data_IF_950922394965
#
_entry.id   IF_950922394965
#
_cell.length_a   1.000
_cell.length_b   1.000
_cell.length_c   1.000
_cell.angle_alpha   90.00
_cell.angle_beta   90.00
_cell.angle_gamma   90.00
#
_symmetry.space_group_name_H-M   'P 1'
#
loop_
_entity.id
_entity.type
_entity.pdbx_description
1 polymer ?
#
# COMPACT_ATOMS: atom_id res chain seq x y z
N UNK A 1 9.00 17.45 11.43
CA UNK A 1 8.92 17.64 10.09
C UNK A 1 7.85 16.55 9.09
N UNK A 2 6.94 16.95 8.94
CA UNK A 2 5.99 16.33 7.69
C UNK A 2 6.24 15.13 7.17
N UNK A 3 6.24 13.65 7.29
CA UNK A 3 7.28 13.19 6.26
C UNK A 3 5.76 12.50 4.91
N UNK A 4 5.03 13.46 4.74
CA UNK A 4 3.65 12.99 4.70
C UNK A 4 3.78 13.32 2.89
N UNK A 5 5.16 13.36 2.22
CA UNK A 5 5.83 13.61 1.03
C UNK A 5 5.28 12.77 -0.33
N UNK A 6 4.76 12.20 -0.18
CA UNK A 6 5.08 11.24 -1.24
C UNK A 6 4.66 11.73 -2.60
N UNK A 7 4.22 12.79 -2.89
CA UNK A 7 4.31 13.68 -4.15
C UNK A 7 5.91 14.13 -4.13
N UNK A 8 6.50 14.06 -3.52
CA UNK A 8 7.78 14.72 -3.94
C UNK A 8 8.76 13.03 -4.57
N UNK A 9 8.04 11.89 -4.29
CA UNK A 9 8.97 10.58 -5.36
C UNK A 9 8.20 10.37 -6.15
N UNK A 10 7.29 11.08 -6.76
CA UNK A 10 6.89 10.82 -8.56
C UNK A 10 7.36 11.65 -8.79
N UNK A 11 8.73 11.67 -9.20
CA UNK A 11 10.01 12.26 -9.59
C UNK A 11 9.25 12.68 -11.14
N UNK A 12 10.08 13.66 -11.13
CA UNK A 12 9.24 13.68 -13.16
C UNK A 12 9.27 12.78 -14.32
N UNK A 13 8.60 12.34 -14.60
CA UNK A 13 8.24 11.23 -15.72
C UNK A 13 9.77 10.44 -15.70
N UNK A 14 10.25 9.80 -14.77
CA UNK A 14 11.33 8.92 -15.30
C UNK A 14 10.86 7.79 -15.36
N UNK A 15 11.41 6.75 -16.78
CA UNK A 15 10.38 5.10 -17.19
C UNK A 15 11.54 4.19 -16.12
N UNK A 16 10.47 3.53 -15.62
CA UNK A 16 11.21 2.58 -14.42
C UNK A 16 11.81 1.77 -14.98
N UNK A 17 13.35 1.60 -14.81
CA UNK A 17 13.78 0.53 -14.64
C UNK A 17 13.35 -1.23 -14.86
N UNK A 18 13.92 -1.95 -16.08
CA UNK A 18 13.10 -3.33 -16.50
C UNK A 18 13.03 -4.11 -15.37
N UNK A 19 14.07 -4.26 -14.09
CA UNK A 19 13.98 -4.59 -13.01
C UNK A 19 13.17 -4.39 -12.42
N UNK A 20 12.36 -3.46 -12.23
CA UNK A 20 11.45 -3.12 -10.99
C UNK A 20 9.93 -2.75 -11.95
N UNK A 21 9.79 -3.17 -12.96
CA UNK A 21 8.95 -2.53 -14.36
C UNK A 21 7.10 -3.76 -13.37
N UNK A 22 7.48 -4.74 -13.15
CA UNK A 22 6.89 -5.89 -13.23
C UNK A 22 6.13 -5.99 -11.77
N UNK A 23 6.84 -5.57 -10.55
CA UNK A 23 6.09 -5.36 -9.40
C UNK A 23 5.86 -4.25 -9.52
N UNK A 24 6.33 -2.92 -10.09
CA UNK A 24 5.60 -1.47 -10.16
C UNK A 24 4.15 -2.04 -10.73
N UNK A 25 3.70 -2.17 -11.74
CA UNK A 25 3.21 -2.48 -12.25
C UNK A 25 2.20 -3.56 -11.92
N UNK A 26 2.35 -4.56 -10.66
CA UNK A 26 1.69 -5.09 -9.84
C UNK A 26 1.08 -4.47 -8.82
N UNK A 27 1.55 -3.56 -8.34
CA UNK A 27 1.47 -2.55 -7.27
C UNK A 27 0.51 -1.51 -7.95
N UNK A 28 0.04 -1.09 -9.11
CA UNK A 28 -0.34 -0.15 -9.37
C UNK A 28 -1.70 -0.87 -10.10
N UNK A 29 -1.77 -1.87 -10.33
CA UNK A 29 -3.01 -3.09 -10.62
C UNK A 29 -3.74 -3.18 -9.46
N UNK A 30 -3.23 -3.51 -8.42
CA UNK A 30 -3.49 -3.44 -7.40
C UNK A 30 -4.24 -2.21 -6.72
N UNK A 31 -3.50 -1.19 -6.97
CA UNK A 31 -4.19 0.42 -6.38
C UNK A 31 -5.75 0.23 -7.28
N UNK A 32 -5.22 0.32 -8.56
CA UNK A 32 -6.65 0.57 -9.06
C UNK A 32 -7.92 -0.22 -9.01
N UNK A 33 -7.55 -1.65 -8.60
CA UNK A 33 -9.01 -2.59 -8.35
C UNK A 33 -9.02 -1.81 -6.66
N UNK A 34 -8.90 -1.67 -5.78
CA UNK A 34 -8.85 -0.99 -4.51
C UNK A 34 -9.50 0.17 -4.87
N UNK A 35 -9.41 1.26 -5.74
CA UNK A 35 -9.99 2.46 -6.23
C UNK A 35 -11.55 2.15 -6.64
N UNK A 36 -11.52 0.86 -7.39
CA UNK A 36 -13.09 0.22 -7.81
C UNK A 36 -13.77 -0.37 -7.19
N UNK A 37 -13.23 -0.48 -6.02
CA UNK A 37 -13.49 -1.26 -4.78
C UNK A 37 -14.09 -3.21 -5.02
N UNK A 38 -13.08 -3.24 -5.93
CA UNK A 38 -13.11 -4.56 -6.63
C UNK A 38 -12.57 -6.07 -6.19
N UNK A 39 -11.48 -5.52 -4.97
CA UNK A 39 -11.23 -6.74 -3.84
C UNK A 39 -11.13 -6.71 -2.46
N UNK A 40 -11.02 -7.49 -1.38
CA UNK A 40 -11.29 -7.80 -0.53
C UNK A 40 -10.25 -7.08 0.29
N UNK A 41 -10.59 -6.90 1.59
CA UNK A 41 -9.55 -6.55 2.56
C UNK A 41 -7.99 -7.72 2.86
N UNK A 42 -8.43 -8.82 2.45
CA UNK A 42 -7.60 -10.08 2.74
C UNK A 42 -6.47 -9.98 1.35
N UNK A 43 -7.12 -9.81 -0.08
CA UNK A 43 -6.80 -9.62 -1.35
C UNK A 43 -6.14 -8.23 -1.36
N UNK A 44 -6.14 -7.06 -0.70
CA UNK A 44 -5.37 -6.24 -0.25
C UNK A 44 -3.99 -6.39 0.35
N UNK A 45 -4.36 -7.19 1.33
CA UNK A 45 -2.75 -7.42 2.03
C UNK A 45 -2.66 -8.65 1.43
N UNK A 46 -2.84 -9.76 0.83
CA UNK A 46 -2.30 -10.50 0.24
C UNK A 46 -1.38 -9.93 -1.08
N UNK A 47 -1.96 -9.39 -1.58
CA UNK A 47 -1.08 -8.28 -3.00
C UNK A 47 0.09 -7.51 -2.54
N UNK A 48 -0.54 -7.16 -1.50
CA UNK A 48 1.03 -5.90 -1.51
C UNK A 48 2.03 -6.90 -0.16
N UNK A 49 1.37 -7.58 0.16
CA UNK A 49 2.97 -8.51 1.12
C UNK A 49 3.53 -9.46 0.01
N UNK A 50 2.65 -9.62 -1.24
CA UNK A 50 3.68 -10.04 -2.47
C UNK A 50 4.34 -8.89 -3.22
N UNK A 51 3.73 -7.79 -3.58
CA UNK A 51 4.88 -6.82 -3.53
C UNK A 51 5.85 -6.28 -3.04
N UNK A 52 5.54 -6.28 -1.92
CA UNK A 52 6.83 -5.88 -0.46
C UNK A 52 8.03 -7.12 -0.81
N UNK A 53 7.31 -8.04 -0.68
CA UNK A 53 8.79 -9.50 -0.96
C UNK A 53 8.98 -9.43 -1.74
N UNK A 54 8.87 -9.27 -3.26
CA UNK A 54 9.41 -8.75 -4.61
C UNK A 54 10.54 -7.18 -4.40
N UNK A 55 10.02 -6.47 -4.17
CA UNK A 55 10.66 -5.35 -3.83
C UNK A 55 11.94 -6.02 -3.29
N UNK A 56 11.64 -6.60 -2.11
CA UNK A 56 12.67 -6.68 -1.39
C UNK A 56 13.81 -7.82 -1.63
N UNK A 57 13.29 -8.69 -2.71
CA UNK A 57 14.04 -9.76 -3.35
C UNK A 57 14.99 -8.74 -4.61
N UNK A 58 14.44 -7.87 -4.95
CA UNK A 58 14.71 -6.90 -6.10
C UNK A 58 15.67 -6.00 -5.21
N UNK A 59 15.52 -5.73 -3.73
CA UNK A 59 16.81 -4.45 -3.02
C UNK A 59 17.88 -4.96 -3.62
N UNK A 60 18.82 -4.32 -3.65
CA UNK A 60 20.34 -4.27 -3.69
C UNK A 60 21.17 -3.24 -2.75
N UNK A 61 20.47 -2.38 -2.03
CA UNK A 61 20.85 -1.67 -1.50
C UNK A 61 21.35 -0.20 -2.13
N UNK A 62 21.39 -0.42 -3.13
CA UNK A 62 21.62 0.36 -4.27
C UNK A 62 20.79 2.06 -5.10
N UNK A 63 19.78 2.60 -4.46
CA UNK A 63 19.19 3.34 -5.35
C UNK A 63 19.87 4.04 -6.59
N UNK A 64 19.12 4.06 -7.45
CA UNK A 64 19.66 4.59 -8.74
C UNK A 64 18.25 5.58 -9.75
N UNK A 65 18.70 6.12 -10.42
CA UNK A 65 17.42 6.79 -11.28
C UNK A 65 16.23 5.69 -11.99
N UNK A 66 14.85 5.94 -11.81
CA UNK A 66 14.19 5.13 -12.16
C UNK A 66 14.06 3.94 -11.46
N UNK A 67 14.07 4.19 -10.22
CA UNK A 67 13.59 3.07 -9.35
C UNK A 67 12.23 3.66 -8.56
N UNK A 68 11.71 2.77 -8.41
CA UNK A 68 10.10 3.42 -7.64
C UNK A 68 9.62 3.64 -6.48
N UNK A 69 10.56 5.06 -6.39
CA UNK A 69 10.33 5.89 -5.15
C UNK A 69 9.60 5.55 -4.27
N UNK A 70 8.54 6.28 -5.14
CA UNK A 70 6.89 6.21 -4.59
C UNK A 70 6.63 5.12 -4.13
N UNK A 71 6.54 3.49 -4.50
CA UNK A 71 6.38 2.06 -4.11
C UNK A 71 7.03 2.26 -2.39
N UNK A 72 8.24 2.43 -2.90
CA UNK A 72 9.08 1.91 -1.05
C UNK A 72 8.43 2.85 -0.23
N UNK A 73 7.89 4.30 -0.32
CA UNK A 73 7.54 5.36 0.65
C UNK A 73 6.11 5.01 0.86
N UNK A 74 5.44 4.71 -0.43
CA UNK A 74 4.07 3.97 -0.01
C UNK A 74 3.95 2.76 0.56
N UNK A 75 4.55 1.81 0.37
CA UNK A 75 4.68 0.85 1.06
C UNK A 75 5.18 0.95 2.66
N UNK A 76 6.30 1.42 2.77
CA UNK A 76 7.10 2.02 4.25
C UNK A 76 5.56 2.64 5.23
N UNK A 77 5.49 4.12 4.60
CA UNK A 77 4.79 5.24 5.08
C UNK A 77 2.75 5.06 5.30
N UNK A 78 2.58 3.98 4.23
CA UNK A 78 0.99 4.26 4.39
C UNK A 78 0.79 2.44 4.22
N UNK A 79 0.87 1.52 3.71
CA UNK A 79 0.52 0.16 3.65
C UNK A 79 0.85 -0.38 5.34
N UNK A 80 2.24 -0.31 5.57
CA UNK A 80 1.90 -0.95 6.50
C UNK A 80 1.28 -1.01 7.99
N UNK A 81 0.67 0.83 7.86
CA UNK A 81 0.29 1.42 8.68
C UNK A 81 -1.49 0.63 8.67
N UNK A 82 -1.67 0.44 7.61
CA UNK A 82 -3.03 -0.15 7.13
C UNK A 82 -2.95 -1.95 7.67
N UNK A 83 -2.04 -1.89 7.33
CA UNK A 83 -1.23 -3.44 7.61
C UNK A 83 -1.58 -4.04 8.89
N UNK A 84 -1.10 -3.06 9.68
CA UNK A 84 -0.88 -3.51 11.05
C UNK A 84 -1.96 -3.18 11.94
N UNK A 85 -3.50 -2.43 11.33
CA UNK A 85 -5.14 -2.19 11.83
C UNK A 85 -4.96 -3.68 11.22
N UNK A 86 -5.36 -4.04 10.06
CA UNK A 86 -6.13 -4.99 9.44
C UNK A 86 -5.63 -6.27 10.07
N UNK A 87 -4.49 -6.79 10.16
CA UNK A 87 -4.25 -7.86 11.32
C UNK A 87 -4.56 -7.32 12.45
N UNK A 88 -4.22 -6.01 13.50
CA UNK A 88 -5.49 -6.08 14.87
C UNK A 88 -6.47 -6.48 14.68
N UNK A 89 -7.54 -6.04 13.70
CA UNK A 89 -8.97 -6.20 13.54
C UNK A 89 -9.23 -7.32 13.09
N UNK A 90 -8.50 -8.40 12.52
CA UNK A 90 -8.97 -9.83 11.83
C UNK A 90 -8.47 -10.41 13.15
N UNK A 91 -7.25 -10.30 14.33
CA UNK A 91 -6.70 -10.91 15.51
C UNK A 91 -8.11 -10.83 16.03
N UNK A 92 -8.76 -9.17 16.62
CA UNK A 92 -9.69 -9.01 17.07
C UNK A 92 -10.97 -9.67 17.15
N UNK A 93 -11.68 -9.96 15.22
CA UNK A 93 -12.54 -10.86 14.97
C UNK A 93 -12.62 -12.25 14.73
N UNK A 94 -11.69 -13.06 14.79
CA UNK A 94 -10.88 -13.95 14.85
C UNK A 94 -11.22 -14.67 16.38
N UNK A 95 -10.20 -14.27 17.02
CA UNK A 95 -9.47 -14.46 18.62
C UNK A 95 -10.15 -13.61 19.60
N UNK A 96 -11.07 -12.71 19.55
CA UNK A 96 -11.10 -12.16 20.55
C UNK A 96 -11.21 -11.84 22.03
N UNK A 97 -10.93 -13.56 22.87
CA UNK A 97 -10.38 -14.23 23.59
C UNK A 97 -8.75 -13.94 24.19
N UNK A 98 -7.96 -13.39 23.11
CA UNK A 98 -6.86 -12.33 22.83
C UNK A 98 -6.69 -11.05 23.75
N UNK A 99 -7.85 -10.47 23.66
CA UNK A 99 -8.14 -9.38 24.39
C UNK A 99 -9.10 -9.33 25.54
N UNK A 100 -8.20 -10.22 26.24
CA UNK A 100 -8.84 -10.76 27.64
C UNK A 100 -9.01 -9.54 28.96
N UNK A 101 -8.15 -8.45 28.96
CA UNK A 101 -8.28 -7.46 29.83
C UNK A 101 -8.97 -6.63 29.58
N UNK A 102 -9.54 -5.72 30.15
CA UNK A 102 -10.38 -4.34 30.29
C UNK A 102 -9.69 -3.61 29.51
N UNK A 103 -8.29 -2.95 29.85
CA UNK A 103 -7.09 -2.35 29.11
C UNK A 103 -6.79 -2.47 27.69
N UNK A 104 -6.55 -3.91 26.93
CA UNK A 104 -6.55 -4.25 26.21
C UNK A 104 -8.03 -4.33 25.43
N UNK A 105 -9.23 -4.14 25.55
CA UNK A 105 -10.27 -3.87 25.12
C UNK A 105 -10.69 -2.61 24.83
N UNK A 106 -10.29 -1.72 25.81
CA UNK A 106 -10.48 -0.19 25.45
C UNK A 106 -9.45 0.41 24.89
N UNK A 107 -8.51 -0.25 24.78
CA UNK A 107 -7.14 0.03 23.63
C UNK A 107 -7.39 0.16 22.28
N UNK A 108 -8.35 -1.11 21.54
CA UNK A 108 -8.89 -1.73 20.73
C UNK A 108 -9.97 -1.48 20.61
N UNK A 109 -10.86 -0.55 21.43
CA UNK A 109 -11.70 0.25 21.05
C UNK A 109 -11.55 1.61 20.52
N UNK A 110 -10.25 2.31 21.26
CA UNK A 110 -9.84 3.57 21.27
C UNK A 110 -9.35 3.42 19.45
N UNK A 111 -8.39 2.53 18.81
CA UNK A 111 -7.91 2.72 17.48
C UNK A 111 -9.04 1.91 16.75
N UNK A 112 -10.34 1.51 16.67
CA UNK A 112 -11.37 1.00 16.01
C UNK A 112 -11.89 2.27 15.35
N UNK A 113 -11.90 3.14 16.22
CA UNK A 113 -12.72 4.69 16.45
C UNK A 113 -11.60 5.19 15.18
N UNK A 114 -10.64 5.21 14.89
CA UNK A 114 -9.97 5.71 13.49
C UNK A 114 -10.42 5.19 12.20
N UNK A 115 -10.36 6.13 11.29
CA UNK A 115 -11.02 5.99 9.75
C UNK A 115 -9.27 5.41 9.29
N UNK A 116 -9.18 4.37 9.47
CA UNK A 116 -7.70 3.72 9.18
C UNK A 116 -7.92 3.36 7.42
N UNK A 117 -8.83 2.78 7.27
CA UNK A 117 -9.26 2.17 5.90
C UNK A 117 -9.65 3.45 5.06
N UNK A 118 -10.27 4.04 5.03
CA UNK A 118 -11.15 5.20 4.67
C UNK A 118 -9.95 6.20 4.16
N UNK A 119 -8.93 6.48 5.45
CA UNK A 119 -7.64 7.08 4.84
C UNK A 119 -6.69 6.40 4.12
N UNK A 120 -6.40 4.94 3.95
CA UNK A 120 -5.72 4.20 3.62
C UNK A 120 -6.06 4.26 1.40
N UNK A 121 -7.13 3.76 1.56
CA UNK A 121 -8.33 4.16 0.48
C UNK A 121 -8.21 5.53 -0.23
N UNK A 122 -7.87 6.34 0.64
CA UNK A 122 -7.73 8.29 0.29
C UNK A 122 -6.16 7.95 -0.30
N UNK A 123 -5.37 7.67 -0.03
CA UNK A 123 -4.16 7.68 -0.78
C UNK A 123 -3.80 6.50 -1.54
N UNK A 124 -4.48 5.20 -1.42
CA UNK A 124 -4.09 4.58 -2.83
C UNK A 124 -4.49 5.70 -4.17
N UNK A 125 -6.26 6.62 -3.83
CA UNK A 125 -6.42 7.13 -4.88
C UNK A 125 -5.63 8.20 -5.08
N UNK A 126 -4.94 8.68 -4.30
CA UNK A 126 -3.87 9.98 -4.89
C UNK A 126 -2.79 9.48 -5.58
N UNK A 127 -2.35 8.23 -5.06
CA UNK A 127 -0.95 7.11 -6.16
C UNK A 127 -1.65 7.26 -7.46
N UNK A 128 -2.95 6.94 -7.73
CA UNK A 128 -3.35 6.48 -8.82
C UNK A 128 -3.45 8.35 -9.80
N UNK A 129 -3.85 9.07 -9.29
CA UNK A 129 -3.96 10.40 -9.98
C UNK A 129 -2.93 10.69 -10.36
N UNK A 130 -1.40 10.68 -9.54
CA UNK A 130 0.24 10.87 -9.71
C UNK A 130 0.54 9.70 -10.95
N UNK A 131 -0.03 8.55 -10.33
CA UNK A 131 0.71 7.77 -11.64
C UNK A 131 -0.85 7.60 -13.12
N UNK A 132 -1.53 8.70 -13.33
CA UNK A 132 -2.02 8.44 -14.07
C UNK A 132 -1.84 8.24 -15.68
N UNK A 133 -0.28 8.78 -16.03
CA UNK A 133 0.24 8.23 -17.20
C UNK A 133 0.26 6.85 -17.40
N UNK A 134 1.03 5.99 -16.23
CA UNK A 134 0.97 5.17 -16.11
C UNK A 134 0.35 3.75 -16.15
N UNK A 135 -0.91 4.63 -15.18
CA UNK A 135 -2.23 3.75 -15.49
C UNK A 135 -3.03 3.37 -16.58
N UNK A 136 -3.00 4.78 -17.36
CA UNK A 136 -3.48 5.08 -19.37
C UNK A 136 -2.41 3.97 -20.08
N UNK A 137 -1.08 3.08 -19.74
CA UNK A 137 -0.57 2.69 -20.56
C UNK A 137 -1.09 1.60 -20.25
N UNK A 138 -1.21 1.13 -18.90
CA UNK A 138 -1.29 -0.28 -18.25
C UNK A 138 -2.99 -0.46 -19.10
N UNK A 139 -4.18 0.11 -19.04
CA UNK A 139 -5.18 0.11 -19.29
C UNK A 139 -4.97 -0.31 -21.24
N UNK A 140 -3.99 0.47 -21.95
CA UNK A 140 -4.09 0.35 -23.22
C UNK A 140 -3.45 -1.14 -23.64
N UNK A 141 -2.65 -1.94 -22.61
CA UNK A 141 -1.72 -2.98 -22.64
C UNK A 141 -2.75 -4.24 -22.50
N UNK A 142 -4.26 -3.62 -22.44
CA UNK A 142 -5.33 -4.85 -22.05
C UNK A 142 -4.99 -5.84 -21.07
N UNK A 143 -5.17 -5.24 -20.42
CA UNK A 143 -4.61 -6.03 -18.79
C UNK A 143 -5.91 -5.35 -18.01
#
# INVERSE_FOLDING_TARGET
MSFDYIYDTFGEYIETTPRYREVENKAIRLLMRIARDEISHDAIYEGFEEVRKTMLELDDHVTRPGDPLWLTQFLTFHYFKWRDWYILNKIYTEQPERFNTEELQARYHEISQMEHDQGFFNICRTCLEELSHKVKLLEREGV
#
